data_IF_079443326022
#
_entry.id   IF_079443326022
#
_cell.length_a   1.000
_cell.length_b   1.000
_cell.length_c   1.000
_cell.angle_alpha   90.00
_cell.angle_beta   90.00
_cell.angle_gamma   90.00
#
_symmetry.space_group_name_H-M   'P 1'
#
loop_
_entity.id
_entity.type
_entity.pdbx_description
1 polymer ?
#
# COMPACT_ATOMS: atom_id res chain seq x y z
N UNK A 1 -43.47 14.35 -26.57
CA UNK A 1 -42.45 13.78 -26.12
C UNK A 1 -41.09 15.41 -25.25
N UNK A 2 -41.24 15.78 -24.14
CA UNK A 2 -40.92 16.68 -23.63
C UNK A 2 -38.97 16.59 -23.84
N UNK A 3 -38.93 18.10 -24.01
CA UNK A 3 -37.33 18.10 -24.62
C UNK A 3 -36.36 18.28 -23.07
N UNK A 4 -35.61 17.20 -23.01
CA UNK A 4 -34.82 17.15 -21.53
C UNK A 4 -33.61 18.36 -21.97
N UNK A 5 -33.85 19.34 -21.01
CA UNK A 5 -32.93 20.55 -21.40
C UNK A 5 -31.58 20.36 -21.14
N UNK A 6 -30.42 20.19 -21.30
CA UNK A 6 -29.31 19.73 -20.92
C UNK A 6 -28.36 21.24 -20.03
N UNK A 7 -29.34 20.67 -18.78
CA UNK A 7 -28.68 21.56 -17.81
C UNK A 7 -27.54 20.87 -17.25
N UNK A 8 -26.59 21.86 -17.70
CA UNK A 8 -25.14 21.11 -16.98
C UNK A 8 -24.85 21.49 -15.50
N UNK A 9 -24.81 20.20 -15.21
CA UNK A 9 -24.45 20.00 -13.48
C UNK A 9 -23.51 21.08 -13.06
N UNK A 10 -23.91 21.92 -12.21
CA UNK A 10 -23.00 23.02 -11.59
C UNK A 10 -21.79 22.05 -10.24
N UNK A 11 -20.87 22.38 -10.94
CA UNK A 11 -19.22 21.20 -10.66
C UNK A 11 -18.52 21.96 -9.64
N UNK A 12 -18.36 21.65 -8.53
CA UNK A 12 -17.67 22.43 -7.09
C UNK A 12 -16.08 21.79 -7.51
N UNK A 13 -14.86 22.68 -6.95
CA UNK A 13 -13.60 22.12 -7.72
C UNK A 13 -13.44 21.40 -6.45
N UNK A 14 -12.51 20.53 -7.10
CA UNK A 14 -12.53 19.06 -6.27
C UNK A 14 -10.73 19.71 -5.26
N UNK A 15 -10.85 19.33 -4.36
CA UNK A 15 -9.96 19.60 -3.52
C UNK A 15 -9.06 18.38 -3.31
N UNK A 16 -7.94 18.04 -4.05
CA UNK A 16 -7.12 16.18 -4.31
C UNK A 16 -6.71 16.78 -3.00
N UNK A 17 -6.22 17.34 -2.52
CA UNK A 17 -5.51 16.94 -1.13
C UNK A 17 -6.30 16.21 -0.36
N UNK A 18 -7.53 16.62 -0.03
CA UNK A 18 -8.68 16.27 0.42
C UNK A 18 -9.35 14.88 0.16
N UNK A 19 -8.63 14.26 -0.92
CA UNK A 19 -9.15 12.83 -1.40
C UNK A 19 -8.21 11.81 -1.74
N UNK A 20 -6.38 12.73 -2.04
CA UNK A 20 -5.68 11.32 -2.16
C UNK A 20 -4.93 10.93 -0.47
N UNK A 21 -4.42 9.57 -0.74
CA UNK A 21 -3.76 9.17 0.35
C UNK A 21 -2.54 10.33 0.88
N UNK A 22 -2.17 10.92 2.01
CA UNK A 22 -1.35 11.67 2.62
C UNK A 22 0.18 11.07 1.83
N UNK A 23 1.09 11.00 1.09
CA UNK A 23 2.43 10.72 1.01
C UNK A 23 3.14 11.98 1.29
N UNK A 24 4.63 11.29 2.17
CA UNK A 24 5.51 11.93 2.23
C UNK A 24 6.90 10.89 1.44
N UNK A 25 7.42 12.22 0.58
CA UNK A 25 8.11 12.05 -0.42
C UNK A 25 8.00 10.67 -1.86
N UNK A 26 7.10 10.68 -1.91
CA UNK A 26 6.38 10.13 -3.17
C UNK A 26 5.96 8.25 -2.45
N UNK A 27 5.92 8.49 -1.21
CA UNK A 27 5.26 6.88 -1.00
C UNK A 27 4.47 7.66 -0.02
N UNK A 28 3.26 6.51 0.60
CA UNK A 28 2.66 6.66 1.67
C UNK A 28 3.19 6.81 3.29
N UNK A 29 2.62 7.22 4.11
CA UNK A 29 3.26 7.67 5.49
C UNK A 29 3.81 6.22 5.65
N UNK A 30 2.73 5.04 5.62
CA UNK A 30 2.86 3.50 6.18
C UNK A 30 4.28 2.73 5.82
N UNK A 31 4.74 3.78 5.04
CA UNK A 31 5.86 2.88 3.73
C UNK A 31 7.19 3.28 4.59
N UNK A 32 7.01 4.76 4.94
CA UNK A 32 7.82 5.62 5.63
C UNK A 32 8.59 5.04 7.07
N UNK A 33 7.66 4.55 7.55
CA UNK A 33 7.78 3.89 9.12
C UNK A 33 8.07 2.50 9.24
N UNK A 34 7.80 1.70 7.58
CA UNK A 34 7.73 0.35 7.88
C UNK A 34 9.60 0.09 6.71
N UNK A 35 10.34 1.37 6.60
CA UNK A 35 11.29 1.31 6.33
C UNK A 35 12.14 1.92 7.48
N UNK A 36 11.91 3.13 7.90
CA UNK A 36 12.74 3.32 9.46
C UNK A 36 12.65 2.03 10.59
N UNK A 37 11.46 1.26 10.80
CA UNK A 37 10.92 -0.13 11.83
C UNK A 37 12.43 -1.17 10.63
N UNK A 38 12.28 -1.49 9.45
CA UNK A 38 13.42 -2.24 8.79
C UNK A 38 14.73 -2.27 9.45
N UNK A 39 15.23 -1.30 9.39
CA UNK A 39 16.59 -0.77 9.64
C UNK A 39 16.94 -0.58 11.39
N UNK A 40 16.22 -0.45 12.03
CA UNK A 40 16.41 -0.05 13.23
C UNK A 40 16.28 -1.67 13.73
N UNK A 41 15.63 -2.73 12.89
CA UNK A 41 15.64 -4.12 13.59
C UNK A 41 17.02 -4.59 12.57
N UNK A 42 17.16 -4.56 11.42
CA UNK A 42 18.70 -4.87 10.79
C UNK A 42 19.82 -4.62 11.43
N UNK A 43 19.58 -3.22 11.85
CA UNK A 43 20.94 -2.96 13.38
C UNK A 43 20.75 -3.72 14.10
N UNK A 44 19.84 -3.65 14.74
CA UNK A 44 19.73 -4.48 16.06
C UNK A 44 20.09 -6.01 15.90
N UNK A 45 20.23 -6.39 14.95
CA UNK A 45 20.32 -7.96 14.64
C UNK A 45 21.84 -8.05 14.24
N UNK A 46 22.01 -6.83 13.64
CA UNK A 46 23.65 -7.20 12.98
C UNK A 46 24.84 -6.47 14.12
N UNK A 47 23.97 -5.03 14.06
CA UNK A 47 25.25 -4.46 14.94
C UNK A 47 26.33 -3.67 14.65
N UNK A 48 25.99 -3.69 12.75
CA UNK A 48 26.90 -2.96 12.07
C UNK A 48 26.38 -1.74 10.98
N UNK A 49 27.39 -1.07 10.99
CA UNK A 49 26.96 0.47 9.99
C UNK A 49 26.29 -0.22 8.70
N UNK A 50 26.50 -1.31 8.21
CA UNK A 50 26.50 -2.26 6.84
C UNK A 50 24.76 -2.06 7.13
N UNK A 51 24.17 -2.50 8.37
CA UNK A 51 22.78 -2.35 8.22
C UNK A 51 22.42 -1.02 7.61
N UNK A 52 22.73 -0.14 7.38
CA UNK A 52 21.61 1.32 7.20
C UNK A 52 21.57 1.32 5.76
N UNK A 53 22.33 0.16 5.35
CA UNK A 53 21.67 -0.14 3.14
C UNK A 53 20.79 -0.39 3.49
N UNK A 54 19.73 -1.02 4.53
CA UNK A 54 18.40 -1.43 4.46
C UNK A 54 17.73 -0.44 4.72
N UNK A 55 18.00 0.98 4.16
CA UNK A 55 17.07 1.82 4.42
C UNK A 55 17.16 1.96 2.55
N UNK A 56 17.36 2.90 2.04
CA UNK A 56 17.27 2.83 0.49
C UNK A 56 16.95 1.48 -0.68
N UNK A 57 17.46 0.37 0.19
CA UNK A 57 16.71 -0.72 -0.48
C UNK A 57 15.25 -1.00 -0.61
N UNK A 58 14.96 -0.79 1.15
CA UNK A 58 13.35 -1.07 1.18
C UNK A 58 12.77 0.04 0.63
N UNK A 59 13.04 1.46 1.10
CA UNK A 59 12.69 2.28 0.18
C UNK A 59 12.52 2.56 -1.33
N UNK A 60 13.85 2.13 -2.18
CA UNK A 60 13.42 1.25 -3.65
C UNK A 60 12.08 0.61 -3.40
N UNK A 61 11.95 -0.27 -2.73
CA UNK A 61 10.90 -1.40 -3.63
C UNK A 61 9.56 -0.84 -3.04
N UNK A 62 9.46 -0.09 -1.58
CA UNK A 62 8.15 0.30 -1.41
C UNK A 62 7.76 1.39 -2.48
N UNK A 63 8.69 2.03 -2.80
CA UNK A 63 8.41 3.31 -4.20
C UNK A 63 8.23 2.96 -4.95
N UNK A 64 8.55 1.73 -5.46
CA UNK A 64 8.12 1.00 -7.14
C UNK A 64 6.45 0.19 -6.45
N UNK A 65 6.70 -0.46 -5.76
CA UNK A 65 5.32 -0.69 -5.34
C UNK A 65 4.05 0.23 -4.89
N UNK A 66 4.64 1.35 -4.59
CA UNK A 66 4.09 2.10 -4.37
C UNK A 66 3.64 3.37 -5.64
N UNK A 67 3.96 2.75 -6.96
CA UNK A 67 4.26 3.59 -8.08
C UNK A 67 3.46 2.91 -8.74
N UNK A 68 2.87 1.63 -9.04
CA UNK A 68 1.70 1.06 -9.13
C UNK A 68 0.50 1.41 -8.53
N UNK A 69 0.55 1.33 -7.21
CA UNK A 69 -0.88 1.82 -6.76
C UNK A 69 -0.29 2.11 -5.18
N UNK A 70 -0.75 3.45 -5.05
CA UNK A 70 -0.73 3.98 -3.76
C UNK A 70 -1.33 3.52 -2.51
N UNK A 71 -2.02 2.64 -2.44
CA UNK A 71 -2.88 1.71 -1.64
C UNK A 71 -2.39 0.56 -1.07
N UNK A 72 -1.43 0.23 -2.37
CA UNK A 72 -0.76 -1.10 -2.11
C UNK A 72 -0.81 -2.15 -0.98
N UNK A 73 -0.12 -1.33 -0.03
CA UNK A 73 -0.08 -1.73 1.50
C UNK A 73 -0.90 -1.88 2.11
N UNK A 74 -2.35 -1.29 1.82
CA UNK A 74 -3.42 -1.39 3.08
C UNK A 74 -4.28 -2.72 1.97
N UNK A 75 -4.00 -3.37 0.67
CA UNK A 75 -4.82 -4.00 -0.11
C UNK A 75 -3.91 -4.91 -0.06
N UNK A 76 -2.77 -5.48 0.51
CA UNK A 76 -1.95 -5.97 0.82
C UNK A 76 -2.19 -6.57 2.28
N UNK A 77 -2.22 -5.71 3.37
CA UNK A 77 -2.51 -5.73 5.14
C UNK A 77 -3.95 -6.62 4.83
N UNK A 78 -4.89 -5.58 4.38
CA UNK A 78 -6.29 -6.48 4.08
C UNK A 78 -6.67 -7.65 3.59
N UNK A 79 -5.79 -8.03 1.97
CA UNK A 79 -5.63 -9.70 2.20
C UNK A 79 -4.95 -10.63 2.71
N UNK A 80 -4.22 -9.47 3.41
CA UNK A 80 -3.34 -11.21 4.64
C UNK A 80 -4.36 -11.56 5.74
N UNK A 81 -5.31 -10.23 6.29
CA UNK A 81 -6.21 -10.29 7.34
C UNK A 81 -7.19 -11.37 7.15
N UNK A 82 -7.38 -10.92 6.28
CA UNK A 82 -9.01 -11.27 5.67
C UNK A 82 -9.25 -12.55 4.91
N UNK A 83 -8.03 -12.61 3.89
CA UNK A 83 -7.95 -13.64 3.18
C UNK A 83 -6.83 -14.56 3.56
N UNK A 84 -6.73 -15.34 4.63
CA UNK A 84 -5.39 -16.00 4.86
C UNK A 84 -5.36 -17.09 4.25
N UNK A 85 -4.01 -17.27 3.68
CA UNK A 85 -3.72 -18.68 2.30
C UNK A 85 -4.03 -20.02 3.10
N UNK A 86 -5.03 -20.62 2.81
CA UNK A 86 -4.66 -21.75 3.28
C UNK A 86 -3.72 -23.17 2.97
N UNK A 87 -2.90 -23.80 3.88
CA UNK A 87 -2.50 -24.92 3.24
C UNK A 87 -2.22 -25.52 1.98
N UNK A 88 -3.31 -26.12 2.18
CA UNK A 88 -4.01 -26.80 0.54
C UNK A 88 -4.18 -26.00 -0.44
N UNK A 89 -4.32 -24.61 -0.73
CA UNK A 89 -5.03 -24.40 -1.63
C UNK A 89 -3.66 -24.23 -2.94
N UNK A 90 -2.28 -24.66 -2.66
CA UNK A 90 -1.30 -25.39 -4.47
C UNK A 90 -1.93 -26.53 -4.45
N UNK A 91 -2.75 -27.77 -3.87
CA UNK A 91 -3.32 -28.71 -4.24
C UNK A 91 -4.69 -28.30 -5.12
N UNK A 92 -5.57 -27.91 -4.30
CA UNK A 92 -6.75 -27.64 -4.53
C UNK A 92 -6.95 -26.19 -5.35
N UNK A 93 -6.38 -25.60 -5.54
CA UNK A 93 -6.64 -24.20 -6.23
C UNK A 93 -7.23 -23.50 -5.55
N UNK A 94 -8.40 -23.52 -4.43
CA UNK A 94 -9.12 -23.16 -3.50
C UNK A 94 -8.87 -23.24 -2.16
N UNK A 95 -9.54 -22.01 -1.40
CA UNK A 95 -9.19 -21.74 0.22
C UNK A 95 -10.31 -22.67 0.36
N UNK A 96 -9.90 -23.89 1.65
CA UNK A 96 -11.31 -24.26 2.12
C UNK A 96 -11.86 -23.21 2.81
N UNK A 97 -13.08 -23.51 3.18
CA UNK A 97 -14.02 -22.90 3.92
C UNK A 97 -14.29 -22.73 5.45
N UNK A 98 -13.35 -23.57 5.80
CA UNK A 98 -12.88 -23.69 7.56
C UNK A 98 -12.57 -22.62 8.02
N UNK A 99 -12.45 -22.40 9.72
CA UNK A 99 -12.14 -21.58 10.37
C UNK A 99 -10.68 -21.45 10.13
#
# INVERSE_FOLDING_TARGET
>A
MAALDDEKPHLTPLVIALTRSPTLWGVPYMAVVIVIGLTIIAWLITNELWALMTAPCAYAVLFTLCSFDARVLDVLQVSMRQTPRTPNKAFWGANSYGP
#
